data_IF_813765768299
#
_entry.id   IF_813765768299
#
_cell.length_a   1.000
_cell.length_b   1.000
_cell.length_c   1.000
_cell.angle_alpha   90.00
_cell.angle_beta   90.00
_cell.angle_gamma   90.00
#
_symmetry.space_group_name_H-M   'P 1'
#
loop_
_entity.id
_entity.type
_entity.pdbx_description
1 polymer ?
#
# COMPACT_ATOMS: atom_id res chain seq x y z
N UNK A 1 26.52 15.86 9.89
CA UNK A 1 26.16 15.97 11.04
C UNK A 1 24.89 15.43 10.88
N UNK A 2 24.88 13.79 11.12
CA UNK A 2 23.63 12.93 11.11
C UNK A 2 22.70 13.02 11.91
N UNK A 3 21.75 13.01 12.24
CA UNK A 3 20.31 12.98 13.11
C UNK A 3 19.98 11.82 13.61
N UNK A 4 20.26 11.21 14.22
CA UNK A 4 20.01 9.35 14.36
C UNK A 4 18.00 10.22 15.15
N UNK A 5 17.06 9.00 14.88
CA UNK A 5 15.44 9.35 14.71
C UNK A 5 15.12 7.97 16.02
N UNK A 6 14.41 9.22 17.47
CA UNK A 6 13.78 8.54 18.27
C UNK A 6 12.64 7.97 18.42
N UNK A 7 11.68 7.65 19.25
CA UNK A 7 10.62 7.33 19.30
C UNK A 7 9.82 8.37 19.19
N UNK A 8 10.17 9.77 19.93
CA UNK A 8 9.26 10.98 20.28
C UNK A 8 9.41 11.97 18.58
N UNK A 9 10.03 11.28 18.02
CA UNK A 9 10.50 12.11 16.98
C UNK A 9 9.38 11.24 15.53
N UNK A 10 9.07 10.32 15.44
CA UNK A 10 7.94 8.83 14.71
C UNK A 10 6.29 9.88 15.01
N UNK A 11 6.28 9.28 16.72
CA UNK A 11 4.81 9.65 16.61
C UNK A 11 4.36 10.95 16.52
N UNK A 12 4.77 11.94 16.29
CA UNK A 12 4.25 13.26 15.69
C UNK A 12 3.39 13.43 14.35
N UNK A 13 4.53 12.14 14.00
CA UNK A 13 3.88 11.92 11.85
C UNK A 13 2.31 11.27 11.92
N UNK A 14 2.22 10.59 13.36
CA UNK A 14 1.02 9.69 13.37
C UNK A 14 -0.28 10.78 13.89
N UNK A 15 -1.48 10.85 13.19
CA UNK A 15 -2.47 11.76 13.18
C UNK A 15 -3.81 9.64 13.96
N UNK A 16 -4.57 10.82 14.96
CA UNK A 16 -5.35 10.46 15.33
C UNK A 16 -6.53 9.59 14.43
N UNK A 17 -7.35 8.87 13.85
CA UNK A 17 -8.45 8.37 13.21
C UNK A 17 -9.69 8.48 13.78
N UNK A 18 -10.68 9.62 13.18
CA UNK A 18 -11.81 9.91 13.55
C UNK A 18 -12.65 8.85 12.76
N UNK A 19 -13.57 8.79 14.18
CA UNK A 19 -14.85 7.68 14.33
C UNK A 19 -15.74 7.56 12.58
N UNK A 20 -15.98 9.04 12.26
CA UNK A 20 -17.07 8.90 11.44
C UNK A 20 -15.98 9.41 10.15
N UNK A 21 -15.07 8.49 10.00
CA UNK A 21 -14.43 8.69 8.12
C UNK A 21 -14.83 7.19 8.02
N UNK A 22 -14.50 7.57 6.25
CA UNK A 22 -14.79 6.57 5.93
C UNK A 22 -13.32 6.14 4.26
N UNK A 23 -13.07 4.97 3.35
CA UNK A 23 -12.30 4.69 2.73
C UNK A 23 -11.53 5.67 2.04
N UNK A 24 -12.27 7.15 1.48
CA UNK A 24 -11.99 7.82 1.02
C UNK A 24 -10.84 9.17 1.99
N UNK A 25 -11.52 9.19 2.94
CA UNK A 25 -10.88 10.21 4.48
C UNK A 25 -9.13 9.61 4.03
N UNK A 26 -8.46 8.57 3.69
CA UNK A 26 -7.33 8.05 3.82
C UNK A 26 -6.64 8.35 2.63
N UNK A 27 -7.11 8.68 1.64
CA UNK A 27 -6.50 8.62 0.36
C UNK A 27 -6.84 7.43 -0.54
N UNK A 28 -6.18 7.57 -1.81
CA UNK A 28 -6.23 6.35 -2.43
C UNK A 28 -4.45 6.21 -3.23
N UNK A 29 -4.11 5.61 -2.99
CA UNK A 29 -2.60 5.10 -3.83
C UNK A 29 -2.81 3.90 -4.79
N UNK A 30 -1.63 5.02 -5.65
CA UNK A 30 -1.21 4.20 -6.59
C UNK A 30 -0.01 3.17 -6.95
N UNK A 31 0.59 2.15 -6.86
CA UNK A 31 1.65 1.28 -7.05
C UNK A 31 1.78 0.72 -8.46
N UNK A 32 2.92 1.53 -9.07
CA UNK A 32 2.57 0.85 -10.24
C UNK A 32 4.34 0.57 -10.13
N UNK A 33 4.27 -0.55 -10.80
CA UNK A 33 5.78 -1.53 -10.44
C UNK A 33 4.85 -2.69 -10.53
N UNK A 34 5.98 -3.91 -10.45
CA UNK A 34 5.95 -5.48 -11.00
C UNK A 34 6.09 -5.98 -12.29
N UNK A 35 6.79 -7.07 -12.42
CA UNK A 35 6.78 -7.75 -13.75
C UNK A 35 6.90 -9.34 -13.66
N UNK A 36 6.80 -9.88 -14.72
CA UNK A 36 7.02 -11.19 -15.02
C UNK A 36 7.99 -12.07 -14.01
N UNK A 37 9.32 -11.37 -14.22
CA UNK A 37 10.63 -12.01 -13.37
C UNK A 37 10.14 -11.18 -11.75
N UNK A 38 9.46 -9.67 -11.23
CA UNK A 38 9.33 -9.33 -10.11
C UNK A 38 7.49 -9.19 -9.65
N UNK A 39 7.21 -10.01 -9.77
CA UNK A 39 5.59 -10.12 -9.64
C UNK A 39 5.88 -9.65 -7.84
N UNK A 40 6.55 -10.50 -7.12
CA UNK A 40 6.32 -10.52 -5.76
C UNK A 40 7.00 -9.17 -5.14
N UNK A 41 7.38 -8.60 -6.04
CA UNK A 41 7.87 -7.09 -5.45
C UNK A 41 6.28 -6.13 -5.73
N UNK A 42 5.07 -6.24 -6.51
CA UNK A 42 3.92 -5.62 -6.33
C UNK A 42 3.47 -6.03 -4.67
N UNK A 43 3.58 -7.90 -5.21
CA UNK A 43 2.59 -8.68 -3.91
C UNK A 43 3.10 -7.59 -2.48
N UNK A 44 4.23 -7.65 -2.17
CA UNK A 44 4.86 -6.91 -1.09
C UNK A 44 5.05 -5.47 -0.85
N UNK A 45 4.76 -4.78 -1.89
CA UNK A 45 4.32 -3.05 -1.54
C UNK A 45 2.78 -2.96 -1.13
N UNK A 46 2.31 -3.97 -1.43
CA UNK A 46 0.52 -3.60 -1.26
C UNK A 46 -0.11 -4.51 0.37
N UNK A 47 0.32 -5.97 0.33
CA UNK A 47 -0.14 -6.82 1.13
C UNK A 47 -0.06 -6.91 3.06
N UNK A 48 0.67 -6.09 3.09
CA UNK A 48 1.40 -6.64 4.52
C UNK A 48 2.52 -5.81 5.26
N UNK A 49 2.76 -4.45 4.63
CA UNK A 49 3.40 -3.20 5.43
C UNK A 49 3.35 -1.77 4.96
N UNK A 50 2.89 -2.16 3.86
CA UNK A 50 3.35 -0.67 3.10
C UNK A 50 1.77 0.20 2.80
N UNK A 51 0.54 -0.43 2.20
CA UNK A 51 0.08 0.88 1.82
C UNK A 51 -1.52 0.12 2.60
N UNK A 52 -1.45 -1.08 2.81
CA UNK A 52 -3.05 -1.27 3.53
C UNK A 52 -2.89 -1.21 4.53
N UNK A 53 -1.50 -1.73 5.22
CA UNK A 53 -1.38 -1.57 7.05
C UNK A 53 -0.72 -0.44 7.50
N UNK A 54 -0.17 0.30 6.63
CA UNK A 54 -0.34 1.88 7.30
C UNK A 54 -1.45 2.91 6.82
N UNK A 55 -2.43 2.15 6.57
CA UNK A 55 -3.49 2.58 6.80
C UNK A 55 -4.52 3.73 5.78
N UNK A 56 -3.20 3.29 4.47
CA UNK A 56 -4.33 3.91 3.01
C UNK A 56 -5.84 3.24 2.94
N UNK A 57 -6.68 4.03 2.48
CA UNK A 57 -7.90 3.93 1.96
C UNK A 57 -8.69 3.08 0.93
N UNK A 58 -7.86 3.42 -0.18
CA UNK A 58 -8.12 2.41 -1.37
C UNK A 58 -6.98 2.60 -1.73
N UNK A 59 -5.96 0.89 -1.89
CA UNK A 59 -4.91 1.02 -2.71
C UNK A 59 -5.18 -0.10 -4.16
N UNK A 60 -4.37 0.90 -4.85
CA UNK A 60 -4.56 0.13 -6.33
C UNK A 60 -3.52 -0.08 -6.96
N UNK A 61 -3.21 -1.21 -7.71
CA UNK A 61 -1.80 -1.67 -8.15
C UNK A 61 -2.12 -1.44 -9.90
N UNK A 62 -1.28 -0.80 -10.46
CA UNK A 62 -0.75 -0.86 -12.19
C UNK A 62 0.63 -1.74 -12.71
N UNK A 63 -0.03 -2.91 -13.01
CA UNK A 63 0.69 -3.92 -13.30
C UNK A 63 0.50 -4.44 -14.54
N UNK A 64 1.48 -5.28 -15.37
CA UNK A 64 1.18 -5.78 -16.41
C UNK A 64 0.21 -7.31 -16.42
N UNK A 65 -0.72 -6.97 -17.58
CA UNK A 65 -2.16 -8.09 -17.71
C UNK A 65 -1.20 -9.49 -17.02
N UNK A 66 -0.61 -9.66 -17.43
CA UNK A 66 -0.02 -11.25 -16.97
C UNK A 66 0.63 -11.65 -15.75
N UNK A 67 -0.11 -10.91 -15.08
CA UNK A 67 0.03 -10.88 -13.40
C UNK A 67 -1.09 -10.37 -13.12
N UNK A 68 -1.93 -10.59 -13.43
CA UNK A 68 -3.44 -9.99 -12.81
C UNK A 68 -3.90 -11.48 -12.07
N UNK A 69 -4.04 -12.27 -13.22
CA UNK A 69 -4.64 -13.83 -12.53
C UNK A 69 -3.75 -13.67 -11.37
N UNK A 70 -2.10 -14.31 -11.19
CA UNK A 70 -1.25 -14.85 -10.21
C UNK A 70 -1.81 -13.68 -9.10
N UNK A 71 -1.43 -12.39 -8.97
CA UNK A 71 -1.90 -11.35 -7.90
C UNK A 71 -3.28 -11.79 -7.37
N UNK A 72 -4.50 -11.60 -8.17
CA UNK A 72 -6.00 -12.00 -7.72
C UNK A 72 -5.84 -13.22 -6.73
N UNK A 73 -5.39 -14.24 -6.94
CA UNK A 73 -5.33 -15.14 -5.97
C UNK A 73 -4.80 -14.86 -4.53
N UNK A 74 -3.77 -13.50 -5.05
CA UNK A 74 -2.94 -13.90 -3.27
C UNK A 74 -3.51 -12.78 -2.51
N UNK A 75 -3.86 -11.44 -2.99
CA UNK A 75 -4.65 -10.08 -2.80
C UNK A 75 -6.05 -10.31 -3.38
N UNK A 76 -7.03 -9.63 -2.59
CA UNK A 76 -8.34 -9.69 -2.68
C UNK A 76 -8.98 -8.33 -2.27
N UNK A 77 -8.07 -7.06 -1.61
CA UNK A 77 -8.70 -5.96 -0.89
C UNK A 77 -8.17 -4.73 -1.84
N UNK A 78 -7.20 -5.11 -3.03
CA UNK A 78 -6.66 -4.01 -4.20
C UNK A 78 -7.71 -4.52 -5.36
N UNK A 79 -7.65 -3.03 -6.05
CA UNK A 79 -7.77 -2.82 -7.29
C UNK A 79 -6.65 -3.04 -8.18
N UNK A 80 -6.72 -3.74 -9.18
CA UNK A 80 -5.67 -3.75 -10.51
C UNK A 80 -5.96 -3.00 -11.61
N UNK A 81 -5.12 -2.19 -12.01
CA UNK A 81 -5.64 -1.55 -13.18
C UNK A 81 -4.44 -2.30 -13.93
N UNK A 82 -4.51 -2.47 -15.13
CA UNK A 82 -3.40 -3.82 -16.18
C UNK A 82 -3.34 -3.04 -17.60
#
# INVERSE_FOLDING_TARGET
MVRILEDKDIIKLFRAREKDTHKGSFGTLLIIGGSRCYAGAAILAEAGAAALRIGSGIVRLAIPESLVAPLHARITETTIIA
#
